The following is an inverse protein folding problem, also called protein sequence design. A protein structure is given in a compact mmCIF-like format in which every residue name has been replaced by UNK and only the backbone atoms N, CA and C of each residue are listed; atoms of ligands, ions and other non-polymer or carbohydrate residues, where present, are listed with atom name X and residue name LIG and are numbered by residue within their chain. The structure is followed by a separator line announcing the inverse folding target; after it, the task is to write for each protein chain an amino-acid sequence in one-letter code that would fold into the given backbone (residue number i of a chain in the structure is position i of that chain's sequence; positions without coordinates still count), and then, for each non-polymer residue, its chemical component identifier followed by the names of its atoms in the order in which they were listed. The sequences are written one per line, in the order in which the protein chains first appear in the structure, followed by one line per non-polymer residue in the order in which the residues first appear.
data_IF_371127736984
#
_entry.id   IF_371127736984
#
_cell.length_a   1.000
_cell.length_b   1.000
_cell.length_c   1.000
_cell.angle_alpha   90.00
_cell.angle_beta   90.00
_cell.angle_gamma   90.00
#
_symmetry.space_group_name_H-M   'P 1'
#
loop_
_entity.id
_entity.type
_entity.pdbx_description
1 polymer ?
#
# COMPACT_ATOMS: atom_id res chain seq x y z
N UNK A 1 4.74 35.85 -42.15
CA UNK A 1 3.66 35.30 -42.04
C UNK A 1 4.27 34.36 -41.18
N UNK A 2 5.83 33.67 -41.12
CA UNK A 2 6.47 33.10 -40.43
C UNK A 2 6.62 33.28 -38.78
N UNK A 3 7.01 34.74 -38.97
CA UNK A 3 7.19 34.87 -37.62
C UNK A 3 6.24 35.59 -36.68
N UNK A 4 5.09 35.45 -37.18
CA UNK A 4 3.73 35.59 -36.48
C UNK A 4 3.11 33.82 -35.49
N UNK A 5 3.21 33.11 -36.29
CA UNK A 5 3.40 31.49 -35.76
C UNK A 5 4.28 31.05 -34.79
N UNK A 6 5.52 31.81 -35.06
CA UNK A 6 6.62 31.21 -33.98
C UNK A 6 6.42 31.80 -32.48
N UNK A 7 5.51 33.25 -32.35
CA UNK A 7 5.16 34.30 -31.67
C UNK A 7 4.14 33.57 -30.96
N UNK A 8 2.83 33.09 -31.51
CA UNK A 8 2.15 32.21 -31.18
C UNK A 8 2.32 31.05 -30.35
N UNK A 9 2.68 30.23 -30.90
CA UNK A 9 4.11 28.62 -30.65
C UNK A 9 4.53 29.29 -29.20
N UNK A 10 5.32 30.15 -28.98
CA UNK A 10 6.14 31.05 -27.82
C UNK A 10 4.86 31.39 -26.82
N UNK A 11 4.31 31.82 -27.23
CA UNK A 11 3.01 32.12 -26.55
C UNK A 11 2.12 31.00 -25.62
N UNK A 12 1.78 29.95 -26.49
CA UNK A 12 1.59 28.68 -25.99
C UNK A 12 1.97 28.07 -25.29
N UNK A 13 3.65 27.84 -25.32
CA UNK A 13 4.32 26.96 -24.69
C UNK A 13 3.94 27.56 -23.42
N UNK A 14 4.43 29.06 -23.13
CA UNK A 14 4.35 30.18 -21.82
C UNK A 14 2.97 29.70 -21.24
N UNK A 15 1.91 29.47 -21.32
CA UNK A 15 1.06 29.36 -20.61
C UNK A 15 0.60 27.95 -20.35
N UNK A 16 1.53 26.52 -21.07
CA UNK A 16 1.50 25.23 -20.77
C UNK A 16 2.47 25.70 -19.57
N UNK A 17 3.45 26.12 -19.47
CA UNK A 17 4.25 25.76 -18.61
C UNK A 17 3.54 26.29 -17.40
N UNK A 18 3.15 27.79 -17.39
CA UNK A 18 2.55 28.39 -15.99
C UNK A 18 1.31 27.21 -15.50
N UNK A 19 0.65 26.73 -16.69
CA UNK A 19 -0.79 25.46 -16.15
C UNK A 19 0.24 24.26 -15.25
N UNK A 20 0.95 23.98 -15.70
CA UNK A 20 1.98 22.80 -15.51
C UNK A 20 2.32 23.35 -13.92
N UNK A 21 2.72 24.29 -13.56
CA UNK A 21 3.99 24.83 -12.20
C UNK A 21 2.54 25.15 -11.04
N UNK A 22 1.56 25.74 -11.71
CA UNK A 22 0.26 25.89 -10.52
C UNK A 22 -0.13 24.77 -9.97
N UNK A 23 -0.10 23.35 -10.91
CA UNK A 23 -0.59 21.94 -10.90
C UNK A 23 0.67 21.91 -10.04
N UNK A 24 1.44 21.57 -10.02
CA UNK A 24 2.33 21.79 -8.72
C UNK A 24 2.64 21.88 -7.79
N UNK A 25 2.41 23.28 -7.44
CA UNK A 25 2.21 24.08 -6.18
C UNK A 25 1.06 23.77 -5.65
N UNK A 26 0.29 23.38 -6.23
CA UNK A 26 -1.23 22.75 -5.73
C UNK A 26 -1.03 21.61 -5.17
N UNK A 27 -0.50 20.64 -5.94
CA UNK A 27 -0.38 19.41 -5.21
C UNK A 27 0.83 18.75 -4.24
N UNK A 28 1.75 20.38 -4.49
CA UNK A 28 2.72 20.20 -3.28
C UNK A 28 2.19 20.84 -1.80
N UNK A 29 1.39 22.01 -2.34
CA UNK A 29 0.81 22.64 -1.02
C UNK A 29 -0.55 21.72 -0.28
N UNK A 30 -0.95 20.65 -0.99
CA UNK A 30 -2.00 19.69 -0.38
C UNK A 30 -1.00 18.71 0.05
N UNK A 31 0.27 18.14 -0.30
CA UNK A 31 0.94 17.34 0.46
C UNK A 31 1.83 17.82 1.89
N UNK A 32 2.08 19.00 2.23
CA UNK A 32 2.51 20.26 2.74
C UNK A 32 1.19 20.20 3.94
N UNK A 33 -0.22 20.36 3.22
CA UNK A 33 -0.90 20.03 4.63
C UNK A 33 -1.47 18.85 5.02
N UNK A 34 -1.26 17.98 4.19
CA UNK A 34 -1.28 16.88 4.73
C UNK A 34 -0.32 16.14 5.94
N UNK A 35 0.64 16.90 5.64
CA UNK A 35 2.09 17.06 6.24
C UNK A 35 1.51 17.68 8.22
N UNK A 36 1.49 18.69 7.77
CA UNK A 36 1.15 19.68 8.70
C UNK A 36 -0.19 19.41 9.66
N UNK A 37 -1.35 18.69 8.85
CA UNK A 37 -2.21 18.09 10.12
C UNK A 37 -1.87 16.43 10.58
N UNK A 38 -1.27 15.73 10.03
CA UNK A 38 -0.46 14.86 10.69
C UNK A 38 0.33 15.18 11.81
N UNK A 39 1.44 16.58 11.77
CA UNK A 39 1.76 16.55 12.68
C UNK A 39 0.59 17.25 13.87
N UNK A 40 -0.04 17.59 13.93
CA UNK A 40 -0.83 18.17 15.01
C UNK A 40 -1.46 16.51 15.55
N UNK A 41 -2.03 15.96 14.65
CA UNK A 41 -2.71 14.56 15.26
C UNK A 41 -1.53 13.72 16.33
N UNK A 42 -0.19 13.66 15.71
CA UNK A 42 1.34 13.34 16.03
C UNK A 42 1.76 13.82 17.29
N UNK A 43 1.08 15.10 17.21
CA UNK A 43 1.47 15.98 18.39
C UNK A 43 0.95 15.46 20.28
N UNK A 44 -0.44 14.83 19.45
CA UNK A 44 -1.50 14.51 20.76
C UNK A 44 -1.15 13.27 21.17
N UNK A 45 -0.43 12.50 20.32
CA UNK A 45 -0.34 11.23 20.65
C UNK A 45 0.76 11.20 21.09
N UNK A 46 2.09 11.83 20.78
CA UNK A 46 3.11 11.77 21.44
C UNK A 46 3.48 11.98 22.92
N UNK A 47 2.33 12.55 23.27
CA UNK A 47 2.51 13.54 24.79
C UNK A 47 1.97 12.30 25.66
N UNK A 48 1.39 10.87 25.04
CA UNK A 48 0.68 9.65 25.95
C UNK A 48 1.78 8.45 25.98
N UNK A 49 2.67 8.38 25.01
CA UNK A 49 3.37 7.34 24.78
C UNK A 49 5.03 7.33 24.84
N UNK A 50 5.70 7.43 25.12
CA UNK A 50 7.17 7.36 25.22
C UNK A 50 8.04 6.01 24.67
N UNK A 51 7.21 5.86 23.40
CA UNK A 51 8.22 5.25 22.42
C UNK A 51 9.03 5.21 21.48
N UNK A 52 10.29 5.62 21.61
CA UNK A 52 11.32 5.92 20.13
C UNK A 52 11.41 5.14 19.27
N UNK A 53 11.74 6.25 18.07
CA UNK A 53 11.36 5.45 16.78
C UNK A 53 10.52 4.42 15.95
N UNK A 54 9.59 5.57 15.24
CA UNK A 54 8.87 5.88 14.61
C UNK A 54 9.37 6.76 13.44
N UNK A 55 9.86 5.84 11.97
CA UNK A 55 10.17 6.51 11.19
C UNK A 55 8.75 6.91 10.35
N UNK A 56 8.43 8.25 9.99
CA UNK A 56 7.51 9.31 8.75
C UNK A 56 7.10 8.09 8.04
N UNK A 57 5.45 7.99 8.47
CA UNK A 57 4.36 7.62 7.89
C UNK A 57 4.45 7.00 6.83
N UNK A 58 4.41 5.89 6.94
CA UNK A 58 4.35 4.83 5.85
C UNK A 58 3.25 4.08 5.66
N UNK A 59 2.44 4.79 4.83
CA UNK A 59 1.55 4.07 4.24
C UNK A 59 1.76 2.80 3.41
N UNK A 60 1.51 1.85 3.86
CA UNK A 60 1.95 0.40 3.62
C UNK A 60 0.53 -0.19 2.49
N UNK A 61 0.90 0.88 1.32
CA UNK A 61 0.13 0.59 0.12
C UNK A 61 0.62 -0.68 -0.73
N UNK A 62 -0.40 -1.80 -0.84
CA UNK A 62 -0.34 -2.90 -1.55
C UNK A 62 -0.45 -3.03 -2.96
N UNK A 63 -1.33 -2.46 -3.79
CA UNK A 63 -2.09 -2.19 -4.74
C UNK A 63 -2.84 -0.60 -5.12
N UNK A 64 -1.98 0.27 -6.24
CA UNK A 64 -3.12 1.33 -6.67
C UNK A 64 -3.41 1.00 -8.33
N UNK A 65 -4.22 2.03 -8.48
CA UNK A 65 -4.95 1.83 -9.96
C UNK A 65 -4.00 2.70 -10.79
N UNK A 66 -3.38 1.78 -12.14
CA UNK A 66 -2.29 1.99 -12.86
C UNK A 66 -2.56 3.77 -13.91
N UNK A 67 -3.66 4.35 -13.40
CA UNK A 67 -4.44 5.29 -14.38
C UNK A 67 -4.86 6.32 -13.40
N UNK A 68 -5.79 5.83 -12.42
CA UNK A 68 -5.66 7.24 -11.30
C UNK A 68 -4.69 7.46 -10.37
N UNK A 69 -3.49 6.25 -10.20
CA UNK A 69 -2.94 6.64 -8.97
C UNK A 69 -3.61 6.21 -7.63
N UNK A 70 -4.65 5.83 -7.59
CA UNK A 70 -5.53 5.82 -6.48
C UNK A 70 -5.51 4.55 -5.72
N UNK A 71 -5.30 4.47 -4.09
CA UNK A 71 -4.93 3.67 -3.54
C UNK A 71 -6.20 2.58 -3.26
N UNK A 72 -5.37 1.37 -3.70
CA UNK A 72 -7.04 0.04 -3.76
C UNK A 72 -6.75 -0.55 -2.93
N UNK A 73 -5.77 -1.18 -2.26
CA UNK A 73 -5.24 -1.95 -0.91
C UNK A 73 -4.65 -1.30 -0.31
N UNK A 74 -4.06 -0.92 0.55
CA UNK A 74 -3.30 -0.78 1.92
C UNK A 74 -3.77 -1.48 3.12
N UNK A 75 -2.69 -1.81 3.94
CA UNK A 75 -2.25 -2.05 4.99
C UNK A 75 -2.79 -0.96 6.61
N UNK A 76 -3.55 -1.73 7.21
CA UNK A 76 -4.40 -0.53 8.32
C UNK A 76 -3.38 0.05 8.78
N UNK A 77 -3.42 1.39 8.95
CA UNK A 77 -2.34 2.50 9.73
C UNK A 77 -2.01 2.03 11.21
N UNK A 78 -3.07 0.93 12.21
CA UNK A 78 -2.89 0.67 13.48
C UNK A 78 -2.02 -0.70 13.43
N UNK A 79 -1.66 -1.28 12.40
CA UNK A 79 -0.78 -2.13 12.32
C UNK A 79 0.62 -1.84 11.97
N UNK A 80 0.36 -1.18 10.99
CA UNK A 80 2.01 -0.18 10.16
C UNK A 80 2.38 0.33 11.21
N UNK A 81 1.93 1.21 12.40
CA UNK A 81 2.92 2.14 13.46
C UNK A 81 3.38 0.86 13.89
N UNK A 82 3.21 -0.44 14.27
CA UNK A 82 3.90 -0.98 15.40
C UNK A 82 4.75 -2.23 13.83
N UNK A 83 4.98 -2.36 12.80
CA UNK A 83 5.91 -2.70 12.08
C UNK A 83 6.96 -2.01 12.23
N UNK A 84 7.99 -3.38 12.07
CA UNK A 84 9.46 -3.10 11.36
C UNK A 84 9.85 -3.07 10.27
N UNK A 85 11.15 -2.30 9.65
CA UNK A 85 10.71 -2.15 8.41
C UNK A 85 10.90 -3.80 7.03
N UNK A 86 11.77 -4.79 8.28
CA UNK A 86 11.45 -5.86 7.63
C UNK A 86 10.30 -6.87 7.78
N UNK A 87 9.10 -6.60 8.40
CA UNK A 87 7.86 -6.88 9.02
C UNK A 87 7.11 -6.22 7.37
N UNK A 88 7.67 -4.91 6.97
CA UNK A 88 6.20 -3.94 5.83
C UNK A 88 6.89 -4.71 4.70
N UNK A 89 8.67 -4.81 3.84
CA UNK A 89 8.58 -5.79 3.33
C UNK A 89 7.97 -7.50 3.21
N UNK A 90 8.25 -7.60 4.08
CA UNK A 90 7.35 -9.26 4.32
C UNK A 90 6.18 -9.18 3.48
N UNK A 91 5.33 -8.23 4.28
CA UNK A 91 4.08 -8.41 3.80
C UNK A 91 4.01 -7.31 2.40
N UNK A 92 4.48 -6.92 1.73
CA UNK A 92 4.26 -6.23 0.50
C UNK A 92 5.07 -7.93 -0.46
N UNK A 93 6.38 -8.55 -0.24
CA UNK A 93 6.34 -9.68 -0.69
C UNK A 93 5.59 -10.80 -0.44
N UNK A 94 4.60 -10.89 0.32
CA UNK A 94 3.31 -12.04 0.57
C UNK A 94 2.49 -11.90 -0.54
N UNK A 95 2.05 -10.51 -0.67
CA UNK A 95 0.79 -10.09 -1.41
C UNK A 95 1.23 -10.17 -3.01
N UNK A 96 2.80 -9.22 -3.24
CA UNK A 96 3.20 -10.09 -4.60
C UNK A 96 3.20 -11.03 -4.76
N UNK A 97 3.78 -12.07 -4.19
CA UNK A 97 4.14 -13.56 -4.66
C UNK A 97 2.66 -14.40 -4.40
N UNK A 98 1.62 -14.21 -3.65
CA UNK A 98 0.52 -15.31 -2.95
C UNK A 98 -0.44 -14.63 -4.07
N UNK A 99 -0.74 -13.12 -4.47
CA UNK A 99 -1.69 -12.90 -5.07
C UNK A 99 -1.32 -12.07 -6.26
N UNK A 100 -0.38 -11.89 -6.08
CA UNK A 100 -0.08 -10.49 -7.28
C UNK A 100 -0.64 -9.39 -7.49
N UNK A 101 -2.65 -9.43 -7.74
CA UNK A 101 -3.57 -8.26 -7.86
C UNK A 101 -4.46 -8.69 -7.69
N UNK A 102 -5.48 -7.82 -6.92
CA UNK A 102 -6.93 -7.71 -6.64
C UNK A 102 -7.25 -8.45 -8.11
N UNK A 103 -7.20 -8.57 -9.33
CA UNK A 103 -7.42 -8.98 -11.05
C UNK A 103 -7.14 -10.21 -11.08
N UNK A 104 -5.94 -10.57 -10.53
CA UNK A 104 -5.77 -12.02 -11.05
C UNK A 104 -6.44 -13.27 -9.77
N UNK A 105 -6.22 -12.23 -8.90
CA UNK A 105 -7.43 -12.98 -7.37
C UNK A 105 -8.70 -13.34 -8.16
N UNK A 106 -9.37 -12.78 -8.49
CA UNK A 106 -10.92 -12.66 -9.25
C UNK A 106 -10.78 -13.62 -10.89
N UNK A 107 -10.00 -13.50 -11.53
CA UNK A 107 -9.47 -14.33 -12.74
C UNK A 107 -9.29 -15.97 -11.96
N UNK A 108 -8.94 -15.85 -10.88
CA UNK A 108 -8.66 -17.46 -10.46
C UNK A 108 -9.93 -18.04 -9.61
N UNK A 109 -10.92 -17.30 -9.81
CA UNK A 109 -11.74 -17.82 -8.90
C UNK A 109 -13.15 -18.06 -10.03
N UNK A 110 -13.10 -17.64 -11.45
CA UNK A 110 -13.40 -17.80 -11.97
C UNK A 110 -13.60 -18.95 -12.94
N UNK A 111 -14.20 -20.15 -13.04
CA UNK A 111 -13.96 -21.26 -13.04
C UNK A 111 -14.31 -21.33 -14.97
N UNK A 112 -15.15 -20.38 -15.56
CA UNK A 112 -15.51 -20.47 -16.57
C UNK A 112 -14.32 -21.10 -17.59
N UNK A 113 -12.86 -20.52 -17.57
CA UNK A 113 -11.95 -21.28 -18.22
C UNK A 113 -11.52 -21.96 -17.70
N UNK A 114 -11.58 -23.24 -18.75
CA UNK A 114 -10.24 -24.50 -17.85
C UNK A 114 -9.21 -24.09 -18.20
N UNK A 115 -8.77 -22.99 -17.29
CA UNK A 115 -7.16 -23.08 -17.31
C UNK A 115 -7.24 -22.61 -15.82
N UNK A 116 -6.40 -23.73 -15.59
CA UNK A 116 -5.59 -23.90 -14.10
C UNK A 116 -4.70 -22.90 -14.25
N UNK A 117 -5.31 -21.75 -13.49
CA UNK A 117 -4.31 -20.49 -12.84
C UNK A 117 -3.86 -20.76 -11.69
N UNK A 118 -2.93 -21.87 -11.82
CA UNK A 118 -1.91 -22.31 -10.66
C UNK A 118 -2.05 -21.32 -9.51
N UNK A 119 -2.53 -21.39 -8.31
CA UNK A 119 -1.96 -20.88 -7.26
C UNK A 119 -0.38 -20.35 -6.89
N UNK A 120 -0.02 -19.06 -6.88
CA UNK A 120 1.57 -18.43 -6.51
C UNK A 120 0.88 -19.10 -5.14
N UNK A 121 2.24 -19.15 -4.38
CA UNK A 121 2.83 -19.26 -3.38
C UNK A 121 4.21 -18.89 -2.69
N UNK A 122 3.98 -18.32 -1.35
CA UNK A 122 5.52 -17.80 -1.01
C UNK A 122 5.69 -18.16 0.12
N UNK A 123 7.64 -18.49 0.49
CA UNK A 123 8.10 -18.89 1.83
C UNK A 123 8.39 -17.58 2.30
N UNK A 124 8.40 -17.82 3.46
CA UNK A 124 8.74 -15.99 4.40
C UNK A 124 9.94 -16.99 5.08
N UNK A 125 10.63 -17.05 4.88
CA UNK A 125 12.20 -17.85 5.53
C UNK A 125 13.00 -16.55 6.07
N UNK A 126 12.55 -15.67 6.86
CA UNK A 126 13.57 -14.69 7.56
C UNK A 126 13.38 -15.63 9.09
N UNK A 127 14.52 -15.05 9.59
CA UNK A 127 15.12 -15.63 10.58
C UNK A 127 14.24 -15.66 11.88
N UNK A 128 14.64 -16.64 12.83
CA UNK A 128 13.41 -17.05 14.05
C UNK A 128 13.24 -15.26 14.88
N UNK A 129 12.25 -15.50 15.53
CA UNK A 129 12.15 -14.14 16.59
C UNK A 129 11.94 -12.71 15.70
N UNK A 130 12.00 -12.94 14.38
CA UNK A 130 11.67 -11.52 13.82
C UNK A 130 10.09 -10.93 13.37
N UNK A 131 8.66 -12.07 14.56
CA UNK A 131 7.76 -11.27 14.42
C UNK A 131 7.53 -11.77 13.18
N UNK A 132 7.26 -12.49 12.71
CA UNK A 132 6.82 -13.58 11.23
C UNK A 132 4.79 -13.63 11.37
N UNK A 133 4.69 -13.71 12.81
CA UNK A 133 3.62 -13.88 13.57
C UNK A 133 2.83 -12.38 13.31
N UNK A 134 3.60 -11.82 13.30
CA UNK A 134 2.51 -10.10 12.96
C UNK A 134 2.45 -9.84 11.50
N UNK A 135 3.72 -9.77 10.33
CA UNK A 135 3.23 -10.26 9.12
C UNK A 135 2.30 -10.95 8.66
N UNK A 136 2.16 -11.64 8.98
CA UNK A 136 1.44 -13.05 8.21
C UNK A 136 -0.19 -12.43 9.11
N UNK A 137 -0.56 -12.30 10.24
CA UNK A 137 -1.90 -11.54 10.64
C UNK A 137 -1.98 -10.31 10.12
N UNK A 138 -0.92 -9.31 9.76
CA UNK A 138 -1.73 -8.37 8.72
C UNK A 138 -1.82 -8.05 7.87
N UNK A 139 -0.88 -9.19 7.19
CA UNK A 139 -1.59 -9.34 5.50
C UNK A 139 -2.99 -10.03 5.62
N UNK A 140 -3.30 -11.12 6.68
CA UNK A 140 -4.81 -11.43 6.99
C UNK A 140 -5.60 -10.58 7.11
N UNK A 141 -5.17 -9.69 8.21
CA UNK A 141 -6.17 -8.68 8.66
C UNK A 141 -6.53 -7.61 7.06
N UNK A 142 -5.62 -7.68 6.09
CA UNK A 142 -5.68 -6.89 4.88
C UNK A 142 -6.60 -7.28 3.97
N UNK A 143 -6.64 -8.54 4.01
CA UNK A 143 -7.16 -9.51 2.82
C UNK A 143 -9.21 -9.74 3.15
N UNK A 144 -9.26 -9.39 4.72
CA UNK A 144 -10.46 -9.44 5.70
C UNK A 144 -11.02 -7.96 5.39
N UNK A 145 -9.87 -6.69 5.30
CA UNK A 145 -10.63 -5.60 5.20
C UNK A 145 -10.87 -5.12 3.95
N UNK A 146 -10.90 -6.11 3.34
CA UNK A 146 -11.33 -5.87 1.77
C UNK A 146 -11.91 -7.38 0.86
N UNK A 147 -12.88 -7.63 1.39
CA UNK A 147 -13.47 -8.44 1.19
C UNK A 147 -14.48 -9.10 -0.29
N UNK A 148 -14.65 -7.70 -0.92
CA UNK A 148 -15.44 -7.52 -2.02
C UNK A 148 -14.29 -7.54 -3.41
N UNK A 149 -13.13 -7.13 -3.08
CA UNK A 149 -11.88 -6.99 -3.90
C UNK A 149 -10.93 -8.37 -3.70
N UNK A 150 -10.47 -8.99 -2.71
CA UNK A 150 -9.86 -10.02 -2.59
C UNK A 150 -11.00 -11.74 -2.85
N UNK A 151 -12.09 -11.36 -2.61
CA UNK A 151 -13.22 -12.30 -1.81
C UNK A 151 -12.93 -13.55 -1.37
N UNK A 152 -11.78 -13.14 -0.38
CA UNK A 152 -11.34 -14.16 0.48
C UNK A 152 -12.09 -13.69 1.94
N UNK A 153 -12.32 -15.06 2.74
CA UNK A 153 -13.14 -15.21 3.50
C UNK A 153 -13.14 -15.61 4.76
N UNK A 154 -11.87 -16.87 4.19
CA UNK A 154 -11.69 -17.91 5.65
C UNK A 154 -10.36 -18.04 5.33
N UNK A 155 -9.38 -18.20 6.04
CA UNK A 155 -7.99 -18.57 6.11
C UNK A 155 -7.27 -19.72 7.30
N UNK A 156 -6.88 -20.95 6.89
CA UNK A 156 -6.27 -21.67 7.93
C UNK A 156 -4.90 -21.62 8.34
N UNK A 157 -4.93 -21.53 9.31
CA UNK A 157 -3.84 -21.55 9.61
C UNK A 157 -3.18 -22.54 9.82
N UNK A 158 -2.00 -23.13 9.88
CA UNK A 158 -1.38 -24.41 10.15
C UNK A 158 -0.11 -24.27 11.06
N UNK A 159 -0.16 -25.03 12.33
CA UNK A 159 0.77 -24.82 13.29
C UNK A 159 0.67 -25.97 14.41
N UNK A 160 2.25 -26.44 14.69
CA UNK A 160 2.10 -26.90 15.68
C UNK A 160 1.60 -26.41 17.04
N UNK A 161 0.68 -27.93 17.86
CA UNK A 161 -0.10 -27.81 19.07
C UNK A 161 0.78 -27.09 20.13
N UNK A 162 1.82 -27.18 19.88
CA UNK A 162 2.57 -26.13 21.17
C UNK A 162 2.67 -24.39 20.80
N UNK A 163 2.34 -24.40 19.78
CA UNK A 163 2.35 -22.96 19.17
C UNK A 163 0.98 -22.31 19.32
N UNK A 164 -0.18 -23.05 19.41
CA UNK A 164 -1.69 -23.40 18.93
C UNK A 164 -1.81 -21.97 19.59
N UNK A 165 -1.96 -21.71 21.08
CA UNK A 165 -2.09 -21.13 22.10
C UNK A 165 -1.36 -19.88 22.07
N UNK A 166 -0.10 -19.20 21.40
CA UNK A 166 0.87 -18.34 21.04
C UNK A 166 0.18 -17.24 20.32
N UNK A 167 -1.05 -17.58 19.75
CA UNK A 167 -1.70 -16.65 18.54
C UNK A 167 -2.71 -16.21 18.67
#
# INVERSE_FOLDING_TARGET
KLNIETKQAMKEQTERDKRIQIQQEHEELARLERIRKQKEYNGDILTKHEQKHLPVAFELVLETDPNTNDIIIEVDLMLVQYMKQHQVEGVRFLWNQVFESTARIAASINKETNEDHGGSGAILAHCMGLGKTFTTISLIHTLFRYPKLTHIHRVLILCPLNTANNA
#
